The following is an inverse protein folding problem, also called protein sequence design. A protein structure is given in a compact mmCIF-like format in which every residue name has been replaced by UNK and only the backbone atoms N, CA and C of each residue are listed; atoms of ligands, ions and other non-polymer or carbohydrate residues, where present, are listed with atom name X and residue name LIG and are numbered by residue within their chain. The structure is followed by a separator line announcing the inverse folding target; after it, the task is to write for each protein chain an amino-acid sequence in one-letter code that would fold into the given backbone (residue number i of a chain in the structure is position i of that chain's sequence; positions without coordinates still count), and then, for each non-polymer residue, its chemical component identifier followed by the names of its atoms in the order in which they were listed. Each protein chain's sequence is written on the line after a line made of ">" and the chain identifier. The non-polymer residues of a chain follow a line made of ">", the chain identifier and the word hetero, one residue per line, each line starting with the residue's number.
data_IF_452060076771
#
_entry.id   IF_452060076771
#
_cell.length_a   1.000
_cell.length_b   1.000
_cell.length_c   1.000
_cell.angle_alpha   90.00
_cell.angle_beta   90.00
_cell.angle_gamma   90.00
#
_symmetry.space_group_name_H-M   'P 1'
#
loop_
_entity.id
_entity.type
_entity.pdbx_description
1 polymer ?
#
# COMPACT_ATOMS: atom_id res chain seq x y z
N UNK A 1 -0.16 -16.69 10.51
CA UNK A 1 1.08 -15.35 10.04
C UNK A 1 0.39 -14.57 10.08
N UNK A 2 -0.22 -12.90 10.87
CA UNK A 2 -0.86 -12.32 10.62
C UNK A 2 -0.21 -11.38 9.37
N UNK A 3 -0.55 -11.51 8.09
CA UNK A 3 0.07 -10.74 6.70
C UNK A 3 0.62 -9.69 6.97
N UNK A 4 -0.44 -9.01 7.17
CA UNK A 4 0.13 -7.63 7.43
C UNK A 4 0.87 -7.32 8.85
N UNK A 5 0.95 -7.76 9.61
CA UNK A 5 1.75 -7.75 10.79
C UNK A 5 3.29 -7.48 10.57
N UNK A 6 4.07 -8.38 9.10
CA UNK A 6 5.23 -7.94 8.64
C UNK A 6 5.29 -6.66 7.96
N UNK A 7 4.31 -6.25 7.05
CA UNK A 7 4.31 -4.82 6.27
C UNK A 7 4.59 -3.83 7.16
N UNK A 8 3.86 -3.70 8.68
CA UNK A 8 4.16 -2.35 9.57
C UNK A 8 5.31 -2.87 10.38
N UNK A 9 6.15 -4.14 10.67
CA UNK A 9 6.75 -4.72 11.50
C UNK A 9 8.10 -3.85 10.68
N UNK A 10 8.34 -4.51 9.51
CA UNK A 10 9.36 -3.93 8.76
C UNK A 10 9.35 -2.47 8.39
N UNK A 11 8.21 -1.83 8.04
CA UNK A 11 7.79 -0.20 8.13
C UNK A 11 8.48 0.48 9.50
N UNK A 12 7.74 -0.03 10.85
CA UNK A 12 8.98 0.77 11.74
C UNK A 12 10.22 0.78 12.08
N UNK A 13 10.42 -0.54 11.82
CA UNK A 13 12.28 -0.81 11.63
C UNK A 13 13.15 0.28 10.42
N UNK A 14 12.95 0.54 10.28
CA UNK A 14 13.32 1.22 8.68
C UNK A 14 12.72 2.90 8.97
N UNK A 15 11.94 3.24 8.92
CA UNK A 15 11.56 4.51 9.21
C UNK A 15 11.94 5.52 10.37
N UNK A 16 12.67 4.69 11.51
CA UNK A 16 13.84 5.84 12.53
C UNK A 16 14.60 6.02 11.43
N UNK A 17 15.30 5.79 10.36
CA UNK A 17 16.46 6.01 9.31
C UNK A 17 15.79 7.10 8.40
N UNK A 18 14.53 7.12 8.32
CA UNK A 18 14.45 8.08 7.27
C UNK A 18 14.25 9.45 7.38
N UNK A 19 14.62 10.48 6.48
CA UNK A 19 14.58 11.81 7.06
C UNK A 19 12.72 12.21 6.76
N UNK A 20 12.37 12.72 7.64
CA UNK A 20 11.25 13.59 7.44
C UNK A 20 10.78 14.36 6.46
N UNK A 21 12.04 14.57 5.65
CA UNK A 21 11.34 15.81 4.13
C UNK A 21 11.03 14.38 3.34
N UNK A 22 11.63 12.85 3.62
CA UNK A 22 11.44 12.14 2.10
C UNK A 22 10.61 10.81 3.03
N UNK A 23 9.73 10.98 4.13
CA UNK A 23 8.50 10.03 4.85
C UNK A 23 7.81 9.43 3.85
N UNK A 24 6.86 10.18 3.07
CA UNK A 24 6.14 9.99 1.66
C UNK A 24 6.01 9.49 1.21
N UNK A 25 7.24 9.99 0.48
CA UNK A 25 7.82 9.24 -0.65
C UNK A 25 8.20 7.89 -0.59
N UNK A 26 9.15 7.46 0.39
CA UNK A 26 9.67 6.76 0.41
C UNK A 26 8.57 5.46 1.92
N UNK A 27 7.13 5.59 2.00
CA UNK A 27 6.20 5.08 2.26
C UNK A 27 5.59 4.76 0.78
N UNK A 28 5.34 5.57 -0.08
CA UNK A 28 5.12 5.03 -1.30
C UNK A 28 5.66 4.13 -1.78
N UNK A 29 7.06 4.46 -2.08
CA UNK A 29 7.92 3.47 -2.75
C UNK A 29 7.97 2.09 -2.01
N UNK A 30 7.91 2.30 -0.64
CA UNK A 30 7.54 0.85 0.21
C UNK A 30 6.49 0.18 -0.15
N UNK A 31 5.52 0.26 -0.31
CA UNK A 31 3.91 -0.04 -0.41
C UNK A 31 4.47 -0.39 -2.23
N UNK A 32 4.52 0.32 -3.01
CA UNK A 32 5.13 0.37 -4.58
C UNK A 32 5.63 -1.21 -4.26
N UNK A 33 6.90 -1.21 -3.65
CA UNK A 33 8.18 -2.51 -3.82
C UNK A 33 6.91 -4.15 -2.63
N UNK A 34 6.57 -3.68 -2.00
CA UNK A 34 5.87 -5.01 -1.44
C UNK A 34 4.99 -5.18 -2.50
N UNK A 35 3.76 -4.68 -3.20
CA UNK A 35 3.29 -4.66 -3.91
C UNK A 35 3.91 -5.98 -5.32
N UNK A 36 4.78 -5.11 -5.82
CA UNK A 36 5.79 -5.63 -7.01
C UNK A 36 6.58 -7.17 -6.21
N UNK A 37 6.57 -7.20 -5.07
CA UNK A 37 6.91 -8.63 -4.45
C UNK A 37 5.65 -9.72 -4.02
N UNK A 38 4.72 -8.97 -4.83
CA UNK A 38 3.10 -9.96 -4.51
C UNK A 38 2.97 -10.47 -3.46
N UNK A 39 2.90 -9.14 -2.22
CA UNK A 39 1.93 -8.41 -1.39
C UNK A 39 0.64 -8.78 -1.31
N UNK A 40 -0.27 -9.25 -0.77
CA UNK A 40 -1.78 -9.01 -1.22
C UNK A 40 -2.35 -8.15 -0.64
N UNK A 41 -3.41 -6.97 -1.27
CA UNK A 41 -4.10 -6.41 -0.56
C UNK A 41 -4.71 -6.33 0.87
N UNK A 42 -4.75 -7.79 1.26
CA UNK A 42 -5.38 -8.34 2.57
C UNK A 42 -4.43 -7.61 3.36
N UNK A 43 -3.30 -8.38 3.20
CA UNK A 43 -2.27 -7.60 4.40
C UNK A 43 -1.80 -6.28 4.42
N UNK A 44 -2.13 -5.33 3.33
CA UNK A 44 -2.14 -3.90 3.59
C UNK A 44 -2.89 -3.44 4.55
N UNK A 45 -4.32 -4.02 4.33
CA UNK A 45 -5.78 -3.42 4.77
C UNK A 45 -5.21 -3.73 6.45
N UNK A 46 -4.38 -4.87 6.40
CA UNK A 46 -4.19 -5.53 7.85
C UNK A 46 -3.35 -4.40 8.62
N UNK A 47 -2.16 -3.70 7.69
CA UNK A 47 -0.88 -3.22 8.15
C UNK A 47 -2.13 -1.33 8.63
N UNK A 48 -2.71 -1.02 8.48
CA UNK A 48 -3.55 0.16 8.85
C UNK A 48 -3.80 0.07 9.92
N UNK A 49 -3.78 1.77 10.15
CA UNK A 49 -3.99 2.17 11.74
C UNK A 49 -2.49 2.01 12.68
N UNK A 50 -1.38 1.30 11.53
CA UNK A 50 0.12 1.40 12.49
C UNK A 50 0.51 2.42 12.50
N UNK A 51 0.59 3.05 11.43
CA UNK A 51 1.49 4.31 11.14
C UNK A 51 0.91 5.28 10.38
N UNK A 52 0.96 6.58 10.15
CA UNK A 52 0.27 7.40 9.89
C UNK A 52 0.74 7.90 8.17
N UNK A 53 1.82 7.93 8.13
CA UNK A 53 2.42 7.43 6.68
C UNK A 53 2.35 6.72 5.84
N UNK A 54 2.48 5.29 6.76
CA UNK A 54 2.23 3.95 5.65
C UNK A 54 0.41 4.13 5.63
N UNK A 55 -0.34 4.28 6.46
CA UNK A 55 -1.78 4.83 5.85
C UNK A 55 -1.77 5.39 4.93
N UNK A 56 -1.22 6.43 4.64
CA UNK A 56 -1.56 7.73 3.63
C UNK A 56 -1.32 6.51 2.17
N UNK A 57 0.16 6.05 2.28
CA UNK A 57 0.60 5.11 0.89
C UNK A 57 -0.23 4.32 0.78
N UNK A 58 -1.00 2.88 1.74
CA UNK A 58 -1.54 2.02 1.22
C UNK A 58 -2.75 2.29 0.74
N UNK A 59 -3.53 3.76 1.26
CA UNK A 59 -4.87 4.24 1.27
C UNK A 59 -4.51 4.40 -0.63
N UNK A 60 -3.60 5.26 -0.93
CA UNK A 60 -3.16 5.49 -2.26
C UNK A 60 -3.12 5.04 -2.99
N UNK A 61 -2.71 3.65 -2.83
CA UNK A 61 -2.51 2.08 -3.88
C UNK A 61 -3.94 1.49 -4.02
N UNK A 62 -4.39 1.17 -2.75
CA UNK A 62 -5.53 0.45 -2.92
C UNK A 62 -7.28 1.47 -3.74
N UNK A 63 -6.90 2.58 -3.30
CA UNK A 63 -7.89 3.55 -4.53
C UNK A 63 -7.12 3.65 -5.78
N UNK A 64 -5.77 3.45 -5.90
CA UNK A 64 -5.06 3.67 -7.57
C UNK A 64 -5.74 2.59 -8.53
N UNK A 65 -5.84 0.95 -7.44
CA UNK A 65 -6.13 -0.34 -8.28
C UNK A 65 -7.76 -0.48 -8.52
N UNK A 66 -8.46 0.68 -7.18
CA UNK A 66 -9.69 0.22 -7.77
C UNK A 66 -10.61 0.57 -9.59
N UNK A 67 -9.62 1.88 -9.48
CA UNK A 67 -9.70 2.66 -10.79
C UNK A 67 -9.65 1.76 -12.38
N UNK A 68 -8.51 0.56 -11.80
CA UNK A 68 -8.46 0.09 -13.39
C UNK A 68 -9.31 -0.92 -13.52
N UNK A 69 -10.54 -1.15 -12.59
CA UNK A 69 -11.43 -2.21 -12.37
C UNK A 69 -12.77 -1.73 -12.96
N UNK A 70 -13.37 -0.63 -13.75
CA UNK A 70 -14.24 0.17 -13.61
C UNK A 70 -14.26 0.61 -14.76
N UNK A 71 -13.33 0.27 -16.15
CA UNK A 71 -13.22 0.15 -17.56
C UNK A 71 -13.47 -1.14 -18.05
N UNK A 72 -14.56 -1.84 -17.69
CA UNK A 72 -15.05 -3.24 -18.84
C UNK A 72 -16.62 -3.34 -18.12
N UNK A 73 -17.30 -2.30 -18.31
CA UNK A 73 -18.76 -2.39 -18.47
C UNK A 73 -19.24 -1.07 -19.97
N UNK A 74 -18.61 -1.64 -21.07
CA UNK A 74 -19.80 -0.89 -21.77
C UNK A 74 -19.61 -1.41 -23.32
N UNK A 75 -19.49 -2.78 -24.11
CA UNK A 75 -19.41 -2.74 -25.28
C UNK A 75 -20.57 -4.15 -26.04
N UNK A 76 -21.27 -4.31 -25.01
CA UNK A 76 -22.36 -5.40 -25.76
C UNK A 76 -23.45 -5.67 -25.57
N UNK A 77 -24.46 -4.45 -26.14
CA UNK A 77 -25.74 -4.38 -27.04
C UNK A 77 -25.92 -4.14 -28.47
N UNK A 78 -25.98 -5.39 -29.25
CA UNK A 78 -25.99 -5.73 -30.21
C UNK A 78 -27.38 -5.66 -30.21
#
# INVERSE_FOLDING_TARGET
>A
MDSGSQVSEVWQCFKEYIDKKHIETVAERFVDLCADFGTPDEAFRDALGTDTELDKAITYYLDEEQDYDDDDINDEDY
#
